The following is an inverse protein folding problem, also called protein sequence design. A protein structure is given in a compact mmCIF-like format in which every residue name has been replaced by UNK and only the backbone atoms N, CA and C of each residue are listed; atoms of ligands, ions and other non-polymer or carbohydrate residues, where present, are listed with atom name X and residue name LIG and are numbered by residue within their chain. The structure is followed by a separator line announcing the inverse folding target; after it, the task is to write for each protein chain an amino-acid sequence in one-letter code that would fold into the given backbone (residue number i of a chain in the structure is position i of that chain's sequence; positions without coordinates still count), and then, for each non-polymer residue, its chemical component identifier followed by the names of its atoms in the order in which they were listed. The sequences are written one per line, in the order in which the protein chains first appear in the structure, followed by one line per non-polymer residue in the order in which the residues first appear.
data_IF_281486969228
#
_entry.id   IF_281486969228
#
_cell.length_a   1.000
_cell.length_b   1.000
_cell.length_c   1.000
_cell.angle_alpha   90.00
_cell.angle_beta   90.00
_cell.angle_gamma   90.00
#
_symmetry.space_group_name_H-M   'P 1'
#
loop_
_entity.id
_entity.type
_entity.pdbx_description
1 polymer ?
#
# COMPACT_ATOMS: atom_id res chain seq x y z
N UNK A 1 11.86 2.16 -0.48
CA UNK A 1 10.43 1.28 -0.29
C UNK A 1 9.71 1.80 -1.41
N UNK A 2 9.17 3.33 -1.45
CA UNK A 2 8.37 3.84 -2.13
C UNK A 2 8.84 3.88 -3.83
N UNK A 3 9.92 4.49 -3.97
CA UNK A 3 10.56 4.32 -5.10
C UNK A 3 10.55 2.50 -6.37
N UNK A 4 10.53 2.28 -5.23
CA UNK A 4 10.43 0.40 -5.59
C UNK A 4 9.55 -0.31 -6.05
N UNK A 5 7.80 0.30 -5.25
CA UNK A 5 6.79 -0.18 -4.99
C UNK A 5 6.23 0.79 -6.33
N UNK A 6 6.81 2.31 -6.43
CA UNK A 6 6.20 2.78 -7.76
C UNK A 6 6.58 2.03 -9.35
N UNK A 7 7.85 1.86 -9.08
CA UNK A 7 8.66 1.35 -10.28
C UNK A 7 8.07 -0.01 -10.52
N UNK A 8 7.52 -1.44 -9.43
CA UNK A 8 6.47 -2.16 -9.45
C UNK A 8 5.78 -1.43 -10.35
N UNK A 9 4.59 -0.99 -9.51
CA UNK A 9 3.49 -0.31 -10.44
C UNK A 9 3.51 -0.07 -11.79
N UNK A 10 4.65 0.52 -12.35
CA UNK A 10 4.49 1.06 -13.59
C UNK A 10 4.95 0.39 -14.82
N UNK A 11 5.86 -1.13 -14.02
CA UNK A 11 6.20 -2.04 -15.00
C UNK A 11 4.47 -2.73 -15.16
N UNK A 12 4.27 -3.10 -14.24
CA UNK A 12 2.55 -3.68 -14.55
C UNK A 12 1.80 -3.44 -15.60
N UNK A 13 1.78 -1.65 -14.70
CA UNK A 13 0.42 -0.88 -15.40
C UNK A 13 0.97 -0.56 -16.93
N UNK A 14 1.74 -1.70 -17.70
CA UNK A 14 2.19 -1.78 -19.50
C UNK A 14 1.20 -3.05 -19.87
N UNK A 15 1.01 -3.83 -18.77
CA UNK A 15 -0.47 -5.12 -19.29
C UNK A 15 -1.36 -5.14 -18.60
N UNK A 16 -1.40 -4.60 -16.95
CA UNK A 16 -2.38 -4.95 -16.27
C UNK A 16 -3.10 -3.52 -16.28
N UNK A 17 -4.25 -3.18 -15.46
CA UNK A 17 -4.91 -1.98 -14.84
C UNK A 17 -4.57 -2.31 -13.26
N UNK A 18 -3.37 -0.77 -12.89
CA UNK A 18 -2.79 -0.80 -11.96
C UNK A 18 -3.67 0.12 -10.80
N UNK A 19 -3.95 -0.05 -9.95
CA UNK A 19 -3.91 0.70 -9.28
C UNK A 19 -2.88 1.15 -7.92
N UNK A 20 -1.87 1.97 -7.89
CA UNK A 20 -0.96 1.98 -6.44
C UNK A 20 -1.63 2.88 -5.46
N UNK A 21 -1.45 2.38 -4.09
CA UNK A 21 -1.59 3.29 -3.11
C UNK A 21 -0.97 3.01 -1.67
N UNK A 22 -0.36 4.11 -1.47
CA UNK A 22 0.64 4.18 -0.38
C UNK A 22 -0.01 4.31 1.00
N UNK A 23 0.56 3.77 1.88
CA UNK A 23 -0.14 3.77 3.46
C UNK A 23 1.25 4.97 4.64
N UNK A 24 2.12 5.12 3.65
CA UNK A 24 3.48 5.68 3.99
C UNK A 24 2.94 7.53 4.25
N UNK A 25 2.86 7.87 5.77
CA UNK A 25 2.16 9.57 5.74
C UNK A 25 2.94 10.25 5.32
N UNK A 26 4.42 10.47 5.15
CA UNK A 26 5.00 11.34 4.42
C UNK A 26 5.89 10.65 3.21
N UNK A 27 5.26 10.82 2.24
CA UNK A 27 5.51 10.25 1.17
C UNK A 27 6.70 11.02 0.47
N UNK A 28 6.70 12.26 0.63
CA UNK A 28 7.37 13.28 -0.47
C UNK A 28 6.59 13.36 -1.99
N UNK A 29 5.33 12.87 -2.37
CA UNK A 29 4.78 13.04 -3.30
C UNK A 29 4.53 14.56 -4.01
N UNK A 30 4.10 15.02 -3.45
CA UNK A 30 3.74 16.28 -3.40
C UNK A 30 5.03 17.63 -3.90
N UNK A 31 6.35 17.32 -3.72
CA UNK A 31 7.74 17.76 -4.06
C UNK A 31 8.31 16.89 -5.41
N UNK A 32 7.77 15.80 -5.28
CA UNK A 32 8.33 14.71 -6.61
C UNK A 32 7.36 14.68 -7.59
N UNK A 33 5.82 15.31 -7.34
CA UNK A 33 5.27 15.16 -8.60
C UNK A 33 4.90 16.55 -8.97
N UNK A 34 5.32 17.62 -7.87
CA UNK A 34 4.68 19.17 -8.17
C UNK A 34 3.23 19.34 -8.51
N UNK A 35 2.34 18.13 -7.79
CA UNK A 35 0.93 18.70 -8.34
C UNK A 35 0.29 18.92 -6.37
N UNK A 36 -0.31 19.75 -6.65
CA UNK A 36 -1.30 19.54 -5.95
C UNK A 36 -2.56 18.48 -5.93
N UNK A 37 -3.27 18.07 -5.10
CA UNK A 37 -4.61 17.37 -5.00
C UNK A 37 -5.45 17.95 -4.26
N UNK A 38 -6.84 18.04 -4.28
CA UNK A 38 -7.80 18.36 -3.73
C UNK A 38 -8.20 17.50 -2.47
N UNK A 39 -8.31 16.43 -3.18
CA UNK A 39 -8.61 14.84 -2.97
C UNK A 39 -7.78 13.78 -2.64
N UNK A 40 -7.71 12.98 -1.55
CA UNK A 40 -6.88 11.73 -1.23
C UNK A 40 -7.70 10.53 -0.38
N UNK A 41 -6.87 10.03 -0.11
CA UNK A 41 -7.11 8.38 0.83
C UNK A 41 -8.31 8.93 1.77
N UNK A 42 -8.21 9.80 3.02
CA UNK A 42 -8.85 10.62 3.37
C UNK A 42 -10.41 10.26 3.00
N UNK A 43 -10.61 10.91 2.20
CA UNK A 43 -12.10 10.99 1.39
C UNK A 43 -12.19 9.91 1.12
N UNK A 44 -11.76 8.72 0.34
CA UNK A 44 -11.98 7.10 0.43
C UNK A 44 -12.10 7.10 1.57
N UNK A 45 -11.61 6.49 2.57
CA UNK A 45 -11.79 6.23 4.18
C UNK A 45 -13.46 7.15 4.77
N UNK A 46 -13.45 8.15 4.73
CA UNK A 46 -14.40 8.91 5.11
C UNK A 46 -15.78 7.87 4.31
N UNK A 47 -15.66 8.13 2.96
CA UNK A 47 -16.65 7.44 2.01
C UNK A 47 -17.28 6.03 2.62
N UNK A 48 -16.20 5.26 2.68
CA UNK A 48 -16.27 4.24 3.01
C UNK A 48 -17.05 3.73 4.71
N UNK A 49 -16.28 4.41 5.83
CA UNK A 49 -17.28 4.60 7.26
C UNK A 49 -18.76 5.01 7.28
N UNK A 50 -18.89 6.34 6.02
CA UNK A 50 -20.36 6.10 6.13
C UNK A 50 -21.14 5.23 4.92
N UNK A 51 -20.75 4.20 4.76
CA UNK A 51 -21.24 3.52 3.76
C UNK A 51 -21.47 3.88 2.46
N UNK A 52 -20.69 4.94 1.75
CA UNK A 52 -21.16 5.23 0.95
C UNK A 52 -20.03 5.03 -0.34
N UNK A 53 -18.93 4.03 0.02
CA UNK A 53 -17.86 3.72 -1.00
C UNK A 53 -18.90 3.37 -2.14
N UNK A 54 -18.32 4.10 -3.70
CA UNK A 54 -19.18 3.65 -4.96
C UNK A 54 -17.97 3.97 -5.88
N UNK A 55 -18.07 3.38 -6.68
CA UNK A 55 -16.67 3.29 -7.85
C UNK A 55 -17.19 5.13 -8.59
N UNK A 56 -17.99 5.92 -8.53
CA UNK A 56 -17.87 7.28 -8.80
C UNK A 56 -17.21 7.82 -7.84
N UNK A 57 -17.30 7.48 -7.01
CA UNK A 57 -16.12 8.08 -5.77
C UNK A 57 -15.10 7.83 -5.79
N UNK A 58 -14.42 6.66 -6.00
CA UNK A 58 -13.18 6.17 -6.10
C UNK A 58 -12.30 6.62 -7.31
N UNK A 59 -13.25 6.71 -8.60
CA UNK A 59 -13.03 7.40 -9.18
C UNK A 59 -12.31 9.02 -9.55
N UNK A 60 -13.14 9.43 -8.21
CA UNK A 60 -13.01 10.73 -8.53
C UNK A 60 -11.62 11.25 -7.65
N UNK A 61 -11.11 10.62 -7.13
CA UNK A 61 -9.88 10.25 -6.23
C UNK A 61 -8.62 10.00 -6.47
N UNK A 62 -8.76 9.52 -7.72
CA UNK A 62 -7.45 8.61 -8.77
C UNK A 62 -6.98 9.42 -10.06
N UNK A 63 -5.85 9.35 -9.85
CA UNK A 63 -4.87 10.16 -10.71
C UNK A 63 -3.95 9.18 -11.61
N UNK A 64 -3.05 9.66 -12.31
CA UNK A 64 -2.51 8.78 -13.37
C UNK A 64 -0.63 9.30 -13.01
N UNK A 65 0.04 8.49 -13.47
CA UNK A 65 1.41 8.62 -13.45
C UNK A 65 1.82 7.71 -14.73
N UNK A 66 1.29 8.14 -15.59
CA UNK A 66 1.95 7.02 -17.07
C UNK A 66 0.27 6.64 -17.42
N UNK A 67 0.93 4.92 -17.23
CA UNK A 67 -0.66 4.57 -17.36
C UNK A 67 -1.02 3.84 -16.05
N UNK A 68 -0.06 3.93 -14.89
CA UNK A 68 -0.71 3.40 -13.60
C UNK A 68 -1.58 4.59 -12.95
N UNK A 69 -2.61 3.95 -12.65
CA UNK A 69 -3.55 5.26 -11.52
C UNK A 69 -3.18 5.07 -10.13
N UNK A 70 -2.99 5.96 -9.77
CA UNK A 70 -2.88 6.04 -8.16
C UNK A 70 -3.90 7.05 -7.23
N UNK A 71 -4.04 6.80 -5.93
CA UNK A 71 -4.61 7.50 -4.83
C UNK A 71 -3.54 8.30 -3.89
N UNK A 72 -3.97 9.67 -3.97
CA UNK A 72 -2.86 10.72 -3.39
C UNK A 72 -3.05 10.30 -1.67
N UNK A 73 -1.42 10.06 -0.69
CA UNK A 73 -1.77 9.58 0.30
C UNK A 73 -1.95 10.91 1.18
N UNK A 74 -2.51 9.89 2.37
CA UNK A 74 -3.40 10.50 3.75
C UNK A 74 -2.42 11.96 4.21
N UNK A 75 -3.02 13.13 4.30
CA UNK A 75 -2.35 14.21 4.62
C UNK A 75 -1.95 14.14 6.05
N UNK A 76 -2.86 13.87 6.55
CA UNK A 76 -3.14 14.33 8.20
C UNK A 76 -3.31 12.42 8.68
N UNK A 77 -2.06 12.30 9.22
CA UNK A 77 -1.66 10.90 9.85
C UNK A 77 -2.53 10.30 10.30
N UNK A 78 -3.34 11.16 11.46
CA UNK A 78 -4.47 10.72 11.97
C UNK A 78 -5.66 10.26 11.67
N UNK A 79 -5.80 10.73 10.55
CA UNK A 79 -7.32 9.86 9.58
C UNK A 79 -7.20 8.37 9.36
N UNK A 80 -5.93 8.02 9.54
CA UNK A 80 -5.28 6.00 9.48
C UNK A 80 -6.04 5.44 10.55
N UNK A 81 -6.25 6.30 11.56
CA UNK A 81 -6.68 5.75 12.69
C UNK A 81 -8.67 5.61 12.95
N UNK A 82 -9.21 6.49 11.82
CA UNK A 82 -10.37 5.58 11.79
C UNK A 82 -10.71 4.32 11.03
N UNK A 83 -9.82 3.96 10.64
CA UNK A 83 -9.91 2.02 10.61
C UNK A 83 -9.27 1.72 11.14
N UNK A 84 -9.58 0.30 11.41
CA UNK A 84 -8.76 -1.03 12.02
C UNK A 84 -8.12 -1.25 10.84
N UNK A 85 -6.74 -1.79 11.46
CA UNK A 85 -6.32 -2.55 10.37
C UNK A 85 -7.03 -3.76 9.23
N UNK A 86 -8.37 -4.49 9.66
CA UNK A 86 -8.77 -5.46 9.03
C UNK A 86 -9.67 -4.69 7.90
N UNK A 87 -10.30 -3.80 8.21
CA UNK A 87 -11.34 -2.63 7.72
C UNK A 87 -10.30 -1.86 6.76
N UNK A 88 -9.08 -1.50 6.94
CA UNK A 88 -8.35 -0.75 6.12
C UNK A 88 -7.83 -1.99 4.76
N UNK A 89 -8.08 -3.38 5.29
CA UNK A 89 -7.56 -4.47 4.15
C UNK A 89 -8.61 -4.85 3.79
N UNK A 90 -9.86 -4.64 4.01
CA UNK A 90 -11.30 -4.93 3.20
C UNK A 90 -11.52 -3.55 2.78
N UNK A 91 -11.12 -2.11 2.86
CA UNK A 91 -11.26 -1.53 1.25
C UNK A 91 -10.53 -1.52 0.75
N UNK A 92 -9.16 -1.77 0.84
CA UNK A 92 -7.94 -2.52 -0.27
C UNK A 92 -8.74 -3.18 -1.40
N UNK A 93 -9.93 -4.58 -0.88
CA UNK A 93 -10.34 -5.50 -1.41
C UNK A 93 -11.30 -4.84 -2.27
N UNK A 94 -12.16 -4.39 -2.10
CA UNK A 94 -13.57 -3.78 -2.07
C UNK A 94 -12.84 -2.44 -3.25
N UNK A 95 -11.98 -1.55 -2.93
CA UNK A 95 -11.27 -0.96 -4.44
C UNK A 95 -10.76 -1.88 -5.40
N UNK A 96 -10.48 -3.05 -5.17
CA UNK A 96 -9.79 -3.89 -6.08
C UNK A 96 -11.41 -4.63 -6.46
N UNK A 97 -12.21 -4.84 -6.17
CA UNK A 97 -13.10 -5.41 -6.54
C UNK A 97 -14.30 -4.75 -7.36
N UNK A 98 -14.47 -3.02 -7.20
CA UNK A 98 -15.75 -2.19 -7.60
C UNK A 98 -14.84 -1.77 -8.27
N UNK A 99 -13.30 -1.47 -7.88
CA UNK A 99 -12.58 -0.46 -9.13
C UNK A 99 -12.29 -0.66 -10.25
N UNK A 100 -12.38 -1.73 -11.12
CA UNK A 100 -12.01 -2.84 -12.24
C UNK A 100 -10.96 -2.37 -12.57
N UNK A 101 -9.84 -2.84 -11.39
CA UNK A 101 -8.17 -2.83 -10.93
C UNK A 101 -7.94 -4.73 -11.40
N UNK A 102 -7.06 -4.99 -12.07
CA UNK A 102 -6.15 -6.35 -11.72
C UNK A 102 -5.99 -6.19 -11.10
N UNK A 103 -5.11 -5.69 -10.94
CA UNK A 103 -3.55 -5.02 -9.44
C UNK A 103 -3.74 -3.99 -8.97
N UNK A 104 -3.96 -4.33 -7.42
CA UNK A 104 -3.20 -3.35 -6.42
C UNK A 104 -1.73 -3.27 -5.89
N UNK A 105 -0.97 -2.25 -6.16
CA UNK A 105 0.20 -2.34 -5.48
C UNK A 105 0.04 -1.70 -4.47
N UNK A 106 0.55 -1.97 -3.47
CA UNK A 106 0.41 -1.03 -1.68
C UNK A 106 1.92 -0.93 -1.26
N UNK A 107 2.18 0.43 -1.30
CA UNK A 107 3.51 0.84 -0.50
C UNK A 107 3.23 0.95 1.13
N UNK A 108 3.49 -0.20 1.96
CA UNK A 108 2.98 -0.55 3.85
C UNK A 108 4.29 0.92 4.37
N UNK A 109 4.99 0.95 3.94
CA UNK A 109 5.76 2.33 4.75
C UNK A 109 5.83 2.05 5.57
N UNK A 110 5.45 2.29 7.11
CA UNK A 110 5.44 2.65 8.28
C UNK A 110 4.00 2.16 9.04
N UNK A 111 3.61 1.76 8.25
CA UNK A 111 1.90 1.41 8.43
C UNK A 111 1.94 0.01 10.19
N UNK A 112 3.31 0.29 10.27
CA UNK A 112 3.32 -0.17 11.59
C UNK A 112 2.66 -1.95 11.93
N UNK A 113 2.70 -2.53 13.13
CA UNK A 113 2.25 -3.36 13.63
C UNK A 113 0.91 -4.11 13.07
N UNK A 114 0.36 -3.20 12.70
CA UNK A 114 -1.23 -3.75 12.31
C UNK A 114 -1.27 -4.17 10.90
N UNK A 115 -0.04 -3.76 10.15
CA UNK A 115 -0.08 -4.11 8.83
C UNK A 115 -0.23 -5.74 8.29
N UNK A 116 -0.72 -6.44 9.45
CA UNK A 116 -0.96 -8.10 9.24
C UNK A 116 -1.99 -8.60 8.21
N UNK A 117 -3.45 -8.01 8.70
CA UNK A 117 -4.53 -8.40 7.75
C UNK A 117 -4.41 -7.85 6.51
N UNK A 118 -3.67 -6.92 5.96
CA UNK A 118 -3.15 -6.35 4.54
C UNK A 118 -2.51 -7.62 4.08
N UNK A 119 -1.70 -7.86 4.60
CA UNK A 119 -0.04 -8.80 4.24
C UNK A 119 -0.64 -10.13 4.08
N UNK A 120 -1.51 -10.34 4.53
CA UNK A 120 -2.66 -11.51 4.55
C UNK A 120 -3.43 -11.51 3.25
N UNK A 121 -3.89 -10.49 2.99
CA UNK A 121 -4.64 -10.11 1.45
C UNK A 121 -3.77 -10.28 0.24
N UNK A 122 -2.35 -9.74 0.39
CA UNK A 122 -1.51 -9.58 -0.52
C UNK A 122 -0.78 -11.43 -1.06
N UNK A 123 -0.85 -11.34 -2.66
CA UNK A 123 -0.55 -12.44 -3.61
C UNK A 123 1.21 -12.50 -3.05
N UNK A 124 2.10 -11.41 -2.78
CA UNK A 124 3.60 -11.44 -3.04
C UNK A 124 3.55 -10.13 -1.95
N UNK A 125 4.55 -10.31 -0.96
CA UNK A 125 5.04 -9.41 -0.03
C UNK A 125 6.82 -8.75 -0.75
N UNK A 126 7.08 -7.66 -1.54
CA UNK A 126 8.43 -7.35 -1.38
C UNK A 126 8.87 -6.90 -0.66
N UNK A 127 9.69 -7.43 0.24
CA UNK A 127 10.78 -6.80 1.34
C UNK A 127 11.98 -6.12 1.01
N UNK A 128 12.17 -4.97 0.70
CA UNK A 128 13.76 -4.44 0.45
C UNK A 128 14.42 -4.21 1.39
N UNK A 129 15.63 -4.68 1.44
CA UNK A 129 16.52 -5.09 2.65
C UNK A 129 17.77 -4.61 1.96
N UNK A 130 18.65 -3.84 2.78
CA UNK A 130 19.79 -3.19 2.58
C UNK A 130 20.99 -4.23 3.07
N UNK A 131 21.79 -3.91 2.44
CA UNK A 131 23.47 -4.72 2.50
C UNK A 131 23.94 -4.03 3.84
N UNK A 132 23.14 -4.15 5.36
CA UNK A 132 23.51 -4.07 6.36
C UNK A 132 22.99 -5.16 7.49
N UNK A 133 23.69 -4.70 8.67
CA UNK A 133 23.51 -5.69 9.79
C UNK A 133 21.95 -5.72 10.65
N UNK A 134 21.63 -4.67 10.43
CA UNK A 134 20.18 -3.71 10.78
C UNK A 134 19.04 -4.07 10.35
N UNK A 135 19.22 -4.47 8.82
CA UNK A 135 18.03 -4.59 7.88
C UNK A 135 17.64 -6.26 8.09
N UNK A 136 19.10 -6.82 7.86
CA UNK A 136 19.11 -8.41 8.45
C UNK A 136 18.38 -8.82 9.68
N UNK A 137 18.69 -7.68 10.57
CA UNK A 137 18.32 -8.41 11.79
C UNK A 137 17.15 -7.95 11.83
N UNK A 138 16.79 -6.93 11.58
CA UNK A 138 15.22 -6.63 11.73
C UNK A 138 13.90 -7.58 10.47
N UNK A 139 14.51 -8.04 9.58
CA UNK A 139 13.91 -9.37 8.50
C UNK A 139 13.95 -10.38 9.60
N UNK A 140 14.83 -10.96 9.90
CA UNK A 140 14.85 -12.07 10.83
C UNK A 140 13.93 -11.92 12.13
N UNK A 141 14.01 -10.89 12.66
CA UNK A 141 12.99 -10.81 14.06
C UNK A 141 11.45 -10.51 13.68
N UNK A 142 10.99 -9.91 12.07
CA UNK A 142 10.15 -10.35 11.90
C UNK A 142 9.38 -11.58 10.94
N UNK A 143 10.29 -12.29 10.54
CA UNK A 143 10.24 -13.85 10.24
C UNK A 143 9.81 -14.34 11.23
N UNK A 144 10.35 -14.12 12.28
CA UNK A 144 10.18 -14.73 13.71
C UNK A 144 9.41 -15.02 14.27
N UNK A 145 8.44 -12.99 14.56
CA UNK A 145 7.28 -12.97 14.83
C UNK A 145 6.24 -13.37 14.01
N UNK A 146 6.49 -13.84 12.71
CA UNK A 146 5.65 -14.27 11.83
C UNK A 146 5.22 -15.66 12.60
N UNK A 147 6.41 -16.53 12.55
CA UNK A 147 6.62 -18.06 12.68
C UNK A 147 5.45 -18.14 14.33
N UNK A 148 5.99 -17.39 15.83
CA UNK A 148 5.31 -17.31 16.85
C UNK A 148 4.13 -16.77 16.66
N UNK A 149 3.60 -15.70 15.73
CA UNK A 149 1.90 -15.74 15.40
C UNK A 149 1.11 -16.25 14.93
N UNK A 150 1.74 -17.54 14.53
CA UNK A 150 1.34 -18.59 13.15
C UNK A 150 0.86 -17.74 11.76
N UNK A 151 1.29 -16.71 11.79
CA UNK A 151 1.24 -16.24 10.31
C UNK A 151 2.06 -16.74 9.04
N UNK A 152 2.48 -18.35 9.08
CA UNK A 152 2.92 -19.05 8.70
C UNK A 152 3.07 -18.30 6.86
N UNK A 153 1.61 -18.06 6.24
CA UNK A 153 1.00 -17.55 5.26
C UNK A 153 1.58 -16.70 4.53
N UNK A 154 1.99 -15.52 5.73
CA UNK A 154 2.38 -14.07 5.46
C UNK A 154 3.97 -14.44 4.77
N UNK A 155 4.60 -14.94 5.63
CA UNK A 155 5.90 -15.96 5.62
C UNK A 155 6.20 -16.54 4.52
N UNK A 156 5.46 -17.25 3.51
CA UNK A 156 5.65 -18.34 2.28
C UNK A 156 5.66 -17.03 1.31
N UNK A 157 4.95 -15.71 1.19
CA UNK A 157 4.95 -14.67 0.39
C UNK A 157 5.83 -13.74 -0.04
N UNK A 158 6.90 -13.74 1.48
CA UNK A 158 7.78 -12.66 1.40
C UNK A 158 8.50 -12.87 0.63
N UNK A 159 9.20 -11.97 -0.76
CA UNK A 159 10.44 -11.99 -1.41
C UNK A 159 11.47 -10.90 -1.49
N UNK A 160 12.22 -10.99 -0.83
CA UNK A 160 13.29 -10.27 0.07
C UNK A 160 14.49 -9.62 -1.26
N UNK A 161 14.38 -8.40 -1.21
CA UNK A 161 14.79 -7.57 -2.25
C UNK A 161 16.19 -7.10 -1.97
N UNK A 162 17.25 -7.45 -2.42
CA UNK A 162 18.73 -6.48 -1.98
C UNK A 162 18.52 -5.26 -2.73
N UNK A 163 18.61 -4.58 -1.74
CA UNK A 163 18.82 -3.02 -2.30
C UNK A 163 19.93 -2.44 -1.79
N UNK A 164 20.75 -1.67 -3.37
CA UNK A 164 22.29 -1.15 -2.80
C UNK A 164 22.36 0.45 -3.14
N UNK A 165 21.97 1.32 -1.97
CA UNK A 165 22.14 2.28 -1.81
C UNK A 165 22.78 3.02 -1.20
#
# INVERSE_FOLDING_TARGET
KTCLALAIGQILAKEEKVLFVTLDTFTGFTGLLNERWKRDLSDLIYYYKQERFHIVRLNSLVYYLGDMAWIPPIRIPQDYAQLTAQEMADLMERILQEGNYTTLVLDIGDYGRDALPLLEKCQVVYAPIREDPFSAEKMREFEEYLETTGNNAVAEKIQKIMCRW
#
